data_IF_673232353980
#
_entry.id   IF_673232353980
#
_cell.length_a   1.000
_cell.length_b   1.000
_cell.length_c   1.000
_cell.angle_alpha   90.00
_cell.angle_beta   90.00
_cell.angle_gamma   90.00
#
_symmetry.space_group_name_H-M   'P 1'
#
loop_
_entity.id
_entity.type
_entity.pdbx_description
1 polymer ?
#
# COMPACT_ATOMS: atom_id res chain seq x y z
N UNK A 1 13.69 -23.16 -17.96
CA UNK A 1 12.33 -22.91 -17.45
C UNK A 1 12.87 -22.03 -16.12
N UNK A 2 12.67 -21.01 -15.85
CA UNK A 2 13.12 -20.09 -14.54
C UNK A 2 12.36 -19.79 -13.43
N UNK A 3 12.68 -20.96 -12.04
CA UNK A 3 11.79 -20.55 -11.46
C UNK A 3 11.73 -19.38 -10.11
N UNK A 4 10.77 -19.14 -10.37
CA UNK A 4 10.19 -18.13 -9.46
C UNK A 4 11.01 -18.06 -7.85
N UNK A 5 12.31 -17.48 -7.40
CA UNK A 5 12.82 -17.57 -6.42
C UNK A 5 12.77 -16.34 -5.36
N UNK A 6 11.37 -16.24 -4.63
CA UNK A 6 11.00 -15.35 -4.08
C UNK A 6 11.64 -14.43 -2.29
N UNK A 7 12.22 -13.73 -2.38
CA UNK A 7 12.75 -13.64 -0.98
C UNK A 7 11.89 -13.24 0.08
N UNK A 8 11.18 -13.95 0.69
CA UNK A 8 10.23 -14.27 1.67
C UNK A 8 10.58 -13.49 3.16
N UNK A 9 11.86 -13.22 3.18
CA UNK A 9 11.85 -12.05 4.24
C UNK A 9 11.61 -10.55 3.57
N UNK A 10 12.42 -10.25 2.46
CA UNK A 10 12.02 -9.36 1.61
C UNK A 10 10.26 -8.46 1.52
N UNK A 11 9.74 -10.00 1.87
CA UNK A 11 8.18 -9.44 1.68
C UNK A 11 7.73 -9.38 3.05
N UNK A 12 7.79 -9.65 3.61
CA UNK A 12 7.64 -9.66 5.47
C UNK A 12 8.36 -8.24 5.48
N UNK A 13 9.27 -7.89 5.51
CA UNK A 13 9.58 -6.60 5.73
C UNK A 13 8.85 -4.97 4.78
N UNK A 14 8.44 -5.87 4.00
CA UNK A 14 7.64 -5.00 3.06
C UNK A 14 6.28 -4.71 3.44
N UNK A 15 5.85 -5.60 3.92
CA UNK A 15 4.27 -5.90 4.74
C UNK A 15 4.45 -4.97 5.74
N UNK A 16 5.71 -5.29 6.59
CA UNK A 16 5.93 -4.02 8.06
C UNK A 16 5.50 -2.73 7.59
N UNK A 17 6.80 -2.64 6.34
CA UNK A 17 7.00 -0.75 6.08
C UNK A 17 5.21 -0.21 5.76
N UNK A 18 4.67 -1.20 4.90
CA UNK A 18 3.43 -0.63 4.57
C UNK A 18 2.52 -0.56 5.99
N UNK A 19 2.61 -1.36 6.65
CA UNK A 19 1.81 -1.57 7.86
C UNK A 19 2.43 -0.07 8.82
N UNK A 20 3.58 -0.25 9.11
CA UNK A 20 3.74 1.12 9.75
C UNK A 20 3.57 2.16 9.36
N UNK A 21 3.43 2.51 7.91
CA UNK A 21 3.51 3.90 6.77
C UNK A 21 1.88 3.99 7.62
N UNK A 22 1.13 2.74 7.16
CA UNK A 22 -0.68 2.90 7.21
C UNK A 22 -0.74 3.81 8.86
N UNK A 23 -0.21 3.27 9.89
CA UNK A 23 -0.28 3.71 11.60
C UNK A 23 0.24 5.32 11.27
N UNK A 24 0.94 5.35 10.50
CA UNK A 24 1.44 6.87 10.49
C UNK A 24 1.01 7.57 10.13
N UNK A 25 0.61 7.27 8.64
CA UNK A 25 -0.75 7.98 7.70
C UNK A 25 -1.90 8.42 8.37
N UNK A 26 -2.23 7.75 8.83
CA UNK A 26 -3.70 7.63 9.37
C UNK A 26 -3.63 8.24 11.20
N UNK A 27 -2.74 8.08 11.55
CA UNK A 27 -2.71 8.71 13.33
C UNK A 27 -2.16 10.04 13.14
N UNK A 28 -0.44 10.18 12.70
CA UNK A 28 -0.22 11.33 13.09
C UNK A 28 -0.09 12.25 11.60
N UNK A 29 -0.01 11.85 10.33
CA UNK A 29 -0.25 12.55 9.31
C UNK A 29 -1.37 13.43 9.28
N UNK A 30 -2.34 12.74 8.64
CA UNK A 30 -3.91 12.78 8.72
C UNK A 30 -4.77 12.27 9.60
N UNK A 31 -4.29 11.48 10.56
CA UNK A 31 -5.71 11.29 11.68
C UNK A 31 -6.65 12.16 11.93
N UNK A 32 -6.69 13.14 12.24
CA UNK A 32 -7.78 14.10 12.83
C UNK A 32 -8.78 14.21 11.64
N UNK A 33 -7.99 14.39 10.18
CA UNK A 33 -8.72 14.50 8.54
C UNK A 33 -9.69 13.26 8.31
N UNK A 34 -8.58 12.22 8.34
CA UNK A 34 -9.29 11.11 8.07
C UNK A 34 -10.13 10.93 9.17
N UNK A 35 -10.73 10.62 10.64
CA UNK A 35 -11.17 10.39 11.28
C UNK A 35 -12.93 11.24 11.07
N UNK A 36 -12.39 12.72 10.95
CA UNK A 36 -13.64 13.45 10.62
C UNK A 36 -14.30 13.21 9.24
N UNK A 37 -13.75 12.58 8.36
CA UNK A 37 -14.38 12.37 6.88
C UNK A 37 -15.14 10.96 6.91
N UNK A 38 -14.00 10.09 7.46
CA UNK A 38 -14.96 8.47 7.64
C UNK A 38 -16.31 8.93 8.77
N UNK A 39 -16.36 9.84 10.16
CA UNK A 39 -17.30 9.88 10.64
C UNK A 39 -17.21 9.49 12.06
N UNK A 40 -15.82 8.86 12.28
CA UNK A 40 -14.92 8.79 13.91
C UNK A 40 -14.94 9.81 14.71
N UNK A 41 -15.22 9.60 15.72
CA UNK A 41 -15.08 10.61 17.36
C UNK A 41 -13.14 10.65 16.82
N UNK A 42 -12.49 12.45 17.84
CA UNK A 42 -11.32 12.19 17.15
C UNK A 42 -10.56 11.31 18.21
N UNK A 43 -11.10 10.96 19.64
CA UNK A 43 -10.45 9.93 20.50
C UNK A 43 -10.87 8.71 20.14
N UNK A 44 -11.71 8.12 18.84
CA UNK A 44 -11.67 6.52 18.82
C UNK A 44 -10.57 5.89 18.27
N UNK A 45 -10.41 4.83 19.35
CA UNK A 45 -9.03 3.61 19.26
C UNK A 45 -9.45 3.22 17.73
N UNK A 46 -7.84 2.93 17.49
CA UNK A 46 -8.48 1.96 15.76
C UNK A 46 -8.83 0.27 16.88
N UNK A 47 -9.38 -0.41 15.66
CA UNK A 47 -9.93 -1.73 15.85
C UNK A 47 -8.60 -2.72 15.68
N UNK A 48 -8.91 -3.39 16.62
CA UNK A 48 -7.33 -4.04 16.61
C UNK A 48 -7.12 -5.38 15.70
N UNK A 49 -8.29 -5.69 15.62
CA UNK A 49 -8.59 -6.78 14.26
C UNK A 49 -8.92 -6.03 13.20
N UNK A 50 -8.72 -4.99 12.76
CA UNK A 50 -8.60 -4.49 11.55
C UNK A 50 -7.29 -4.27 11.27
N UNK A 51 -6.42 -3.89 12.57
CA UNK A 51 -5.03 -3.55 12.14
C UNK A 51 -4.28 -4.86 12.02
N UNK A 52 -4.88 -6.00 12.73
CA UNK A 52 -4.24 -7.39 12.61
C UNK A 52 -4.45 -7.82 10.64
N UNK A 53 -5.92 -7.62 10.56
CA UNK A 53 -5.91 -7.83 9.38
C UNK A 53 -4.96 -6.71 7.88
N UNK A 54 -5.30 -6.13 8.23
CA UNK A 54 -4.59 -4.75 7.85
C UNK A 54 -2.76 -5.41 7.53
N UNK A 55 -2.25 -5.88 8.68
CA UNK A 55 -0.53 -6.96 8.31
C UNK A 55 -1.07 -7.68 7.43
N UNK A 56 -1.97 -8.58 7.44
CA UNK A 56 -2.18 -9.80 6.05
C UNK A 56 -2.47 -8.99 5.16
N UNK A 57 -3.34 -8.04 4.99
CA UNK A 57 -3.75 -7.48 3.73
C UNK A 57 -2.18 -7.21 2.96
N UNK A 58 -1.21 -6.41 3.78
CA UNK A 58 0.01 -5.71 3.21
C UNK A 58 0.97 -7.31 3.02
N UNK A 59 0.95 -8.03 3.52
CA UNK A 59 1.44 -9.75 3.06
C UNK A 59 0.98 -10.01 1.51
N UNK A 60 -0.17 -9.92 1.78
CA UNK A 60 -1.10 -10.27 0.03
C UNK A 60 -0.14 -9.43 -0.87
N UNK A 61 -0.36 -8.48 -0.70
CA UNK A 61 0.07 -6.83 -1.74
C UNK A 61 1.92 -7.59 -1.66
N UNK A 62 2.60 -7.11 -0.82
CA UNK A 62 3.72 -7.68 -1.03
C UNK A 62 4.06 -8.84 -1.80
N UNK A 63 3.38 -10.07 -1.51
CA UNK A 63 3.78 -11.89 -2.12
C UNK A 63 3.33 -10.78 -3.73
N UNK A 64 1.80 -10.53 -3.87
CA UNK A 64 1.80 -10.13 -5.64
C UNK A 64 2.51 -9.24 -6.07
N UNK A 65 2.90 -8.39 -5.31
CA UNK A 65 4.20 -7.21 -6.10
C UNK A 65 5.86 -8.42 -6.16
N UNK A 66 6.06 -8.56 -5.02
CA UNK A 66 7.05 -9.91 -5.80
C UNK A 66 7.20 -10.43 -7.11
N UNK A 67 6.37 -11.00 -7.39
CA UNK A 67 6.12 -11.61 -8.17
C UNK A 67 6.01 -10.69 -9.51
N UNK A 68 5.40 -9.39 -9.39
CA UNK A 68 5.12 -8.62 -10.57
C UNK A 68 6.63 -8.50 -11.00
N UNK A 69 7.40 -8.04 -9.56
CA UNK A 69 8.99 -7.51 -9.95
C UNK A 69 9.47 -8.32 -10.37
N UNK A 70 9.89 -9.88 -10.32
CA UNK A 70 10.21 -10.43 -10.39
C UNK A 70 10.16 -11.02 -11.97
N UNK A 71 8.39 -11.28 -12.86
CA UNK A 71 8.39 -11.19 -14.02
C UNK A 71 8.93 -9.80 -14.86
N UNK A 72 8.78 -8.51 -14.24
CA UNK A 72 9.86 -7.59 -14.86
C UNK A 72 10.91 -7.26 -15.12
N UNK A 73 11.43 -8.13 -14.15
CA UNK A 73 12.93 -8.38 -14.54
C UNK A 73 13.74 -7.27 -13.71
N UNK A 74 13.21 -6.35 -12.93
CA UNK A 74 13.53 -5.44 -12.17
C UNK A 74 14.84 -5.67 -10.84
N UNK A 75 15.73 -4.51 -11.22
CA UNK A 75 16.86 -5.54 -10.16
C UNK A 75 17.28 -4.50 -9.15
N UNK A 76 16.93 -3.19 -9.31
CA UNK A 76 17.25 -2.06 -8.33
C UNK A 76 15.87 -1.60 -8.26
N UNK A 77 16.36 -0.18 -6.96
CA UNK A 77 15.06 0.15 -6.33
C UNK A 77 14.44 1.10 -7.43
N UNK A 78 15.14 1.50 -7.87
CA UNK A 78 14.35 3.21 -9.28
C UNK A 78 13.85 2.06 -9.93
N UNK A 79 13.97 1.10 -10.79
CA UNK A 79 13.01 0.29 -11.32
C UNK A 79 12.03 -0.80 -10.62
N UNK A 80 12.09 -0.92 -9.11
CA UNK A 80 11.12 -1.63 -8.93
C UNK A 80 10.27 -0.52 -8.26
N UNK A 81 10.16 0.73 -8.10
CA UNK A 81 9.75 1.76 -8.00
C UNK A 81 8.85 2.35 -9.02
N UNK A 82 9.51 2.17 -10.06
CA UNK A 82 8.57 3.08 -11.55
C UNK A 82 7.47 1.32 -11.41
N UNK A 83 8.09 0.05 -11.39
CA UNK A 83 7.02 -0.84 -11.70
C UNK A 83 5.67 -0.77 -10.86
N UNK A 84 6.13 -0.36 -9.19
CA UNK A 84 5.35 -0.06 -8.47
C UNK A 84 4.27 1.22 -9.14
N UNK A 85 5.03 1.86 -9.43
CA UNK A 85 4.13 3.19 -9.74
C UNK A 85 2.91 2.59 -10.84
N UNK A 86 3.42 2.34 -11.61
CA UNK A 86 2.73 1.68 -12.72
C UNK A 86 1.35 1.21 -12.33
N UNK A 87 1.62 -0.17 -11.63
CA UNK A 87 0.84 -0.28 -10.73
C UNK A 87 -0.35 -0.15 -10.31
N UNK A 88 0.11 0.69 -9.54
CA UNK A 88 -0.63 1.61 -8.72
C UNK A 88 -1.49 2.86 -9.67
N UNK A 89 -0.84 2.94 -10.70
CA UNK A 89 -1.52 3.96 -11.47
C UNK A 89 -2.94 2.69 -12.34
N UNK A 90 -2.18 2.29 -12.71
CA UNK A 90 -3.88 1.30 -13.14
C UNK A 90 -4.53 0.22 -12.66
N UNK A 91 -4.07 -0.14 -11.29
CA UNK A 91 -4.92 -1.25 -10.62
C UNK A 91 -5.22 -0.34 -9.15
N UNK A 92 -4.90 0.33 -8.62
CA UNK A 92 -5.17 1.00 -7.21
C UNK A 92 -6.10 2.40 -7.53
N UNK A 93 -5.63 3.54 -8.44
CA UNK A 93 -6.01 5.01 -8.30
C UNK A 93 -7.41 4.66 -8.96
N UNK A 94 -7.22 4.20 -10.28
CA UNK A 94 -8.82 3.95 -11.42
C UNK A 94 -9.67 3.75 -9.93
N UNK A 95 -9.42 2.20 -9.43
CA UNK A 95 -10.51 1.92 -8.43
C UNK A 95 -10.92 2.66 -7.65
N UNK A 96 -10.10 3.41 -6.89
CA UNK A 96 -10.19 4.01 -5.62
C UNK A 96 -11.21 5.20 -6.02
N UNK A 97 -10.82 5.81 -7.29
CA UNK A 97 -11.56 6.97 -8.22
C UNK A 97 -12.78 6.72 -8.53
N UNK A 98 -13.06 5.24 -9.36
CA UNK A 98 -14.57 5.23 -9.08
C UNK A 98 -15.38 4.75 -8.63
N UNK A 99 -15.01 4.23 -7.39
CA UNK A 99 -15.74 3.91 -5.95
C UNK A 99 -15.89 5.20 -4.77
N UNK A 100 -15.06 6.23 -4.69
CA UNK A 100 -14.99 7.11 -4.46
C UNK A 100 -16.51 8.31 -5.07
N UNK A 101 -16.46 8.16 -6.59
CA UNK A 101 -17.61 8.71 -7.02
C UNK A 101 -18.93 8.06 -6.97
N UNK A 102 -19.19 6.55 -6.55
CA UNK A 102 -20.07 6.04 -6.58
C UNK A 102 -20.14 6.33 -5.31
N UNK A 103 -19.57 6.10 -4.45
CA UNK A 103 -20.07 6.08 -2.99
C UNK A 103 -20.37 7.90 -2.74
N UNK A 104 -20.18 8.59 -3.51
CA UNK A 104 -20.19 9.98 -3.14
C UNK A 104 -19.48 10.41 -1.80
N UNK A 105 -17.92 9.59 -1.95
CA UNK A 105 -17.30 10.55 -0.59
C UNK A 105 -16.29 11.72 -1.04
N UNK A 106 -16.06 12.17 -0.28
CA UNK A 106 -15.40 13.68 -0.32
C UNK A 106 -13.74 13.20 -0.98
N UNK A 107 -13.26 14.50 -1.75
CA UNK A 107 -12.03 14.17 -2.53
C UNK A 107 -11.12 13.76 -1.74
N UNK A 108 -11.21 14.80 -0.39
CA UNK A 108 -9.82 14.88 0.21
C UNK A 108 -9.76 13.01 1.14
N UNK A 109 -10.79 13.01 1.50
CA UNK A 109 -10.50 11.28 1.64
C UNK A 109 -10.06 10.48 0.71
N UNK A 110 -10.43 10.01 -0.50
CA UNK A 110 -10.04 9.90 -1.59
C UNK A 110 -8.73 10.24 -1.79
N UNK A 111 -7.84 11.13 -1.62
CA UNK A 111 -6.83 12.16 -1.70
C UNK A 111 -5.67 11.30 -0.55
N UNK A 112 -6.75 11.08 0.56
CA UNK A 112 -5.97 10.99 1.45
C UNK A 112 -5.14 9.10 1.44
N UNK A 113 -6.25 8.29 1.12
CA UNK A 113 -6.24 6.79 0.36
C UNK A 113 -5.54 6.51 -0.33
N UNK A 114 -5.35 7.09 -1.79
CA UNK A 114 -4.77 6.74 -2.56
C UNK A 114 -3.11 7.36 -2.50
N UNK A 115 -3.33 8.24 -2.06
CA UNK A 115 -1.50 8.73 -1.70
C UNK A 115 -0.90 7.84 -1.03
N UNK A 116 -1.71 7.56 0.24
CA UNK A 116 -1.10 6.39 1.13
C UNK A 116 -0.55 5.31 0.18
N UNK A 117 -1.45 4.83 -0.62
CA UNK A 117 -1.29 3.35 -1.46
C UNK A 117 -0.17 3.43 -2.13
N UNK A 118 -0.12 4.74 -2.94
CA UNK A 118 1.19 5.57 -3.95
C UNK A 118 1.97 4.76 -3.22
N UNK A 119 2.87 5.62 -2.29
CA UNK A 119 3.67 5.30 -1.36
C UNK A 119 4.05 3.90 -0.77
N UNK A 120 3.40 3.53 -0.22
CA UNK A 120 3.34 2.04 -0.01
C UNK A 120 3.60 1.02 -1.19
N UNK A 121 3.28 1.12 -2.09
CA UNK A 121 3.45 0.12 -3.41
C UNK A 121 4.67 0.81 -3.80
N UNK A 122 5.03 1.65 -3.85
CA UNK A 122 6.07 2.48 -4.97
C UNK A 122 7.70 2.20 -3.50
N UNK A 123 7.58 2.23 -2.55
CA UNK A 123 8.50 1.72 -1.44
C UNK A 123 8.60 0.38 -1.70
N UNK A 124 7.26 -0.34 -1.37
CA UNK A 124 7.77 -2.19 -1.17
C UNK A 124 8.10 -2.50 -2.74
N UNK A 125 7.55 -2.20 -3.87
CA UNK A 125 7.67 -2.62 -4.99
C UNK A 125 9.58 -1.84 -5.27
N UNK A 126 10.41 -1.26 -4.85
CA UNK A 126 11.30 -0.76 -4.88
C UNK A 126 12.37 -1.38 -3.96
N UNK A 127 11.85 -2.02 -2.95
CA UNK A 127 12.42 -2.60 -1.82
C UNK A 127 12.84 -4.44 -2.39
N UNK A 128 11.72 -4.43 -2.71
CA UNK A 128 11.86 -5.70 -3.44
C UNK A 128 12.37 -5.99 -4.44
N UNK A 129 12.59 -4.68 -5.61
CA UNK A 129 13.52 -5.17 -6.83
C UNK A 129 15.09 -5.09 -6.18
N UNK A 130 15.58 -4.44 -5.02
CA UNK A 130 16.43 -3.95 -4.28
C UNK A 130 17.34 -5.29 -3.78
N UNK A 131 15.96 -6.27 -2.97
CA UNK A 131 16.47 -7.12 -1.84
C UNK A 131 15.83 -8.12 -2.59
N UNK A 132 16.43 -9.27 -3.80
CA UNK A 132 16.13 -10.10 -4.43
C UNK A 132 16.84 -11.10 -3.60
#
# INVERSE_FOLDING_TARGET
MTHLQLNYVAILVAALIQWILGALWYSLLFGKQWKALVGQKPNEKPSIVAMILSFFGGLITSFALAHVIQWSYASNFPWGAFIGFVCWLGFVFPLLFMQSLYEKRPFKLFAINVFYWLFAIIISAGLLAQWQ
#
